data_IF_963109850730
#
_entry.id   IF_963109850730
#
_cell.length_a   1.000
_cell.length_b   1.000
_cell.length_c   1.000
_cell.angle_alpha   90.00
_cell.angle_beta   90.00
_cell.angle_gamma   90.00
#
_symmetry.space_group_name_H-M   'P 1'
#
loop_
_entity.id
_entity.type
_entity.pdbx_description
1 polymer ?
#
# COMPACT_ATOMS: atom_id res chain seq x y z
N UNK A 1 -14.13 2.71 -18.50
CA UNK A 1 -13.65 1.53 -17.12
C UNK A 1 -12.99 2.53 -16.23
N UNK A 2 -14.24 2.66 -15.21
CA UNK A 2 -13.46 2.99 -13.57
C UNK A 2 -12.92 1.56 -13.07
N UNK A 3 -11.35 2.36 -12.41
CA UNK A 3 -10.50 1.50 -11.40
C UNK A 3 -10.53 2.11 -10.05
N UNK A 4 -10.57 1.38 -9.45
CA UNK A 4 -10.56 1.39 -7.74
C UNK A 4 -9.01 0.78 -7.38
N UNK A 5 -8.61 2.01 -6.66
CA UNK A 5 -7.12 1.78 -6.31
C UNK A 5 -7.44 2.13 -4.58
N UNK A 6 -6.52 1.42 -3.89
CA UNK A 6 -6.71 1.55 -2.54
C UNK A 6 -5.35 1.39 -2.08
N UNK A 7 -4.86 2.41 -1.19
CA UNK A 7 -3.64 1.83 -0.47
C UNK A 7 -3.50 1.56 0.91
N UNK A 8 -3.15 0.69 1.39
CA UNK A 8 -3.05 0.14 2.64
C UNK A 8 -2.00 -0.34 3.58
N UNK A 9 -1.51 -0.45 4.68
CA UNK A 9 -0.80 -0.23 5.44
C UNK A 9 -0.44 -1.71 6.59
N UNK A 10 0.24 -2.48 6.56
CA UNK A 10 0.42 -3.93 7.02
C UNK A 10 1.13 -3.02 8.21
N UNK A 11 0.23 -3.39 9.58
CA UNK A 11 0.23 -2.93 10.75
C UNK A 11 0.92 -4.34 11.65
N UNK A 12 1.26 -5.47 11.30
CA UNK A 12 1.83 -6.69 11.98
C UNK A 12 2.29 -7.32 10.86
N UNK A 13 3.19 -8.00 10.68
CA UNK A 13 3.56 -9.19 9.54
C UNK A 13 3.13 -10.51 10.19
N UNK A 14 2.48 -10.45 11.17
CA UNK A 14 1.24 -11.96 11.93
C UNK A 14 0.07 -11.90 11.97
N UNK A 15 -0.17 -10.90 11.24
CA UNK A 15 -1.81 -10.19 11.97
C UNK A 15 -2.36 -9.29 10.55
N UNK A 16 -3.53 -9.44 9.57
CA UNK A 16 -4.26 -8.34 8.98
C UNK A 16 -5.30 -7.56 9.74
N UNK A 17 -5.37 -8.09 11.26
CA UNK A 17 -6.51 -7.17 12.07
C UNK A 17 -5.63 -5.53 12.24
N UNK A 18 -4.35 -5.41 11.86
CA UNK A 18 -3.92 -4.28 12.42
C UNK A 18 -3.60 -3.38 11.04
N UNK A 19 -4.34 -3.99 9.97
CA UNK A 19 -4.23 -3.26 8.46
C UNK A 19 -4.76 -2.68 8.90
N UNK A 20 -4.20 -0.99 7.75
CA UNK A 20 -4.82 0.21 7.58
C UNK A 20 -5.21 0.57 6.41
N UNK A 21 -6.29 0.74 6.24
CA UNK A 21 -6.88 1.57 4.71
C UNK A 21 -6.10 2.92 5.23
N UNK A 22 -5.49 3.37 4.29
CA UNK A 22 -4.87 4.61 4.52
C UNK A 22 -5.57 5.63 3.22
N UNK A 23 -6.25 5.80 2.26
CA UNK A 23 -7.18 5.66 1.06
C UNK A 23 -7.29 4.89 0.17
N UNK A 24 -8.91 5.19 -0.50
CA UNK A 24 -9.31 4.99 -1.51
C UNK A 24 -9.57 5.84 -3.02
N UNK A 25 -9.38 5.41 -4.01
CA UNK A 25 -9.28 6.40 -5.08
C UNK A 25 -10.13 5.19 -5.95
N UNK A 26 -11.20 5.96 -6.78
CA UNK A 26 -12.23 5.79 -7.55
C UNK A 26 -11.72 6.57 -9.06
N UNK A 27 -10.79 5.89 -10.13
CA UNK A 27 -10.03 6.74 -11.47
C UNK A 27 -11.08 6.15 -12.86
N UNK A 28 -11.98 7.30 -13.03
CA UNK A 28 -12.30 6.84 -13.80
C UNK A 28 -13.17 8.25 -14.82
N UNK A 29 -13.89 8.00 -16.20
CA UNK A 29 -13.58 7.06 -17.03
C UNK A 29 -12.36 7.21 -17.60
N UNK A 30 -11.75 5.98 -17.36
CA UNK A 30 -10.10 6.03 -17.70
C UNK A 30 -10.51 5.38 -19.74
N UNK A 31 -9.76 6.78 -20.44
CA UNK A 31 -9.49 6.46 -21.68
C UNK A 31 -7.97 5.45 -22.09
N UNK A 32 -8.55 5.03 -23.08
CA UNK A 32 -7.71 3.97 -23.89
C UNK A 32 -6.25 4.43 -24.13
N UNK A 33 -5.62 4.38 -23.79
CA UNK A 33 -4.00 4.70 -24.04
C UNK A 33 -3.23 5.18 -22.19
N UNK A 34 -1.91 5.68 -22.75
CA UNK A 34 -1.11 5.76 -21.20
C UNK A 34 -1.80 6.65 -20.61
N UNK A 35 -1.82 6.35 -19.20
CA UNK A 35 -2.75 7.47 -18.38
C UNK A 35 -1.40 7.58 -17.06
N UNK A 36 -1.85 8.87 -16.32
CA UNK A 36 -0.65 9.50 -14.92
C UNK A 36 -1.70 9.68 -14.12
N UNK A 37 -1.61 9.51 -13.16
CA UNK A 37 -2.36 10.22 -11.71
C UNK A 37 -1.31 10.16 -10.50
N UNK A 38 -1.65 11.22 -9.40
CA UNK A 38 -0.93 11.33 -8.07
C UNK A 38 -1.97 10.79 -7.35
N UNK A 39 -1.56 9.59 -6.61
CA UNK A 39 -2.35 9.33 -5.25
C UNK A 39 -1.35 9.55 -3.81
N UNK A 40 -2.49 10.28 -3.45
CA UNK A 40 -2.00 10.90 -2.09
C UNK A 40 -2.94 10.26 -0.54
N UNK A 41 -2.13 9.63 0.03
CA UNK A 41 -2.56 9.55 1.58
C UNK A 41 -2.16 9.64 2.74
N UNK A 42 -2.64 9.51 3.47
CA UNK A 42 -2.36 9.82 5.11
C UNK A 42 -1.28 8.94 5.57
N UNK A 43 -0.65 9.10 6.67
CA UNK A 43 -0.39 8.46 7.71
C UNK A 43 -0.93 7.18 8.16
N UNK A 44 -0.58 6.05 8.12
CA UNK A 44 -1.54 5.11 9.26
C UNK A 44 -1.47 5.89 10.98
N UNK A 45 -2.67 5.21 11.49
CA UNK A 45 -2.79 5.34 13.02
C UNK A 45 -1.69 4.58 14.23
N UNK A 46 -1.18 5.57 14.34
CA UNK A 46 -0.12 4.47 15.27
C UNK A 46 -0.33 4.00 16.45
N UNK A 47 -1.56 4.48 17.16
CA UNK A 47 -2.09 3.74 18.23
C UNK A 47 -2.96 2.41 17.96
N UNK A 48 -3.33 2.12 17.19
CA UNK A 48 -3.47 0.42 15.95
C UNK A 48 -2.57 -0.24 15.76
N UNK A 49 -1.21 0.48 15.96
CA UNK A 49 -0.18 -0.66 15.46
C UNK A 49 0.76 -0.92 17.16
N UNK A 50 0.53 -2.86 16.53
CA UNK A 50 1.56 -2.91 17.74
C UNK A 50 2.78 -2.39 18.23
N UNK A 51 3.51 -1.89 19.33
CA UNK A 51 4.51 -1.65 19.76
C UNK A 51 5.80 -2.32 19.22
N UNK A 52 5.58 -3.79 19.07
CA UNK A 52 6.76 -4.92 18.98
C UNK A 52 7.06 -4.14 17.37
N UNK A 53 5.24 -4.16 16.21
CA UNK A 53 5.74 -3.91 15.26
C UNK A 53 6.00 -2.43 14.60
N UNK A 54 6.09 -0.89 15.64
CA UNK A 54 6.56 0.21 15.05
C UNK A 54 7.50 0.31 14.61
N UNK A 55 8.76 -0.16 15.07
CA UNK A 55 9.96 -0.02 14.63
C UNK A 55 9.98 -1.31 13.49
N UNK A 56 11.19 -1.32 12.41
CA UNK A 56 11.83 -2.56 11.52
C UNK A 56 10.83 -2.57 10.78
N UNK A 57 11.05 -3.79 9.41
CA UNK A 57 10.39 -3.56 8.42
C UNK A 57 8.76 -3.83 7.97
N UNK A 58 8.15 -3.36 7.66
CA UNK A 58 6.71 -3.36 7.13
C UNK A 58 6.39 -3.36 5.79
N UNK A 59 5.08 -3.38 4.95
CA UNK A 59 5.12 -3.45 3.71
C UNK A 59 3.53 -2.31 3.53
N UNK A 60 3.88 -1.37 2.68
CA UNK A 60 2.32 -0.84 2.11
C UNK A 60 2.35 -1.70 0.85
N UNK A 61 0.81 -1.66 0.76
CA UNK A 61 0.52 -2.47 -0.61
C UNK A 61 -0.88 -1.32 -1.09
N UNK A 62 -0.13 -1.06 -2.52
CA UNK A 62 -1.14 -0.68 -3.27
C UNK A 62 -2.05 -1.66 -4.38
N UNK A 63 -2.91 -1.29 -3.98
CA UNK A 63 -4.28 -2.29 -4.55
C UNK A 63 -5.13 -2.04 -5.89
N UNK A 64 -4.76 -2.38 -7.31
CA UNK A 64 -6.28 -2.00 -8.06
C UNK A 64 -6.91 -2.77 -8.53
N UNK A 65 -8.08 -2.60 -8.20
CA UNK A 65 -9.45 -3.66 -8.68
C UNK A 65 -10.41 -2.63 -9.79
N UNK A 66 -10.97 -3.84 -10.73
CA UNK A 66 -11.93 -3.65 -11.54
C UNK A 66 -13.13 -4.49 -11.66
N UNK A 67 -14.49 -3.98 -11.18
CA UNK A 67 -15.70 -4.17 -11.01
C UNK A 67 -15.21 -4.78 -9.82
N UNK A 68 -14.84 -4.79 -8.15
CA UNK A 68 -14.89 -5.37 -7.37
C UNK A 68 -13.63 -6.16 -7.78
N UNK A 69 -12.82 -6.54 -8.39
CA UNK A 69 -12.16 -7.58 -8.87
C UNK A 69 -10.55 -7.12 -8.68
N UNK A 70 -10.03 -7.10 -7.62
CA UNK A 70 -8.20 -6.86 -7.74
C UNK A 70 -7.61 -8.10 -9.14
N UNK A 71 -6.86 -7.06 -9.58
CA UNK A 71 -6.30 -7.27 -10.67
C UNK A 71 -4.54 -7.29 -10.73
N UNK A 72 -4.34 -6.51 -9.58
CA UNK A 72 -3.27 -6.08 -9.78
C UNK A 72 -2.57 -5.36 -7.76
N UNK A 73 -1.64 -5.74 -7.44
CA UNK A 73 -1.39 -6.26 -6.06
C UNK A 73 0.37 -5.16 -6.55
N UNK A 74 0.55 -3.69 -5.70
CA UNK A 74 1.93 -3.69 -5.69
C UNK A 74 2.58 -3.18 -4.45
N UNK A 75 3.39 -4.02 -3.88
CA UNK A 75 4.13 -3.99 -2.52
C UNK A 75 5.38 -3.31 -2.35
N UNK A 76 5.52 -2.15 -1.52
CA UNK A 76 6.39 -1.57 -0.96
C UNK A 76 7.29 -1.71 0.35
N UNK A 77 8.50 -2.15 0.84
CA UNK A 77 8.49 -2.65 2.11
C UNK A 77 9.15 -1.13 2.33
N UNK A 78 8.70 -1.04 3.82
CA UNK A 78 8.79 0.36 4.48
C UNK A 78 9.94 -0.11 5.81
N UNK A 79 10.61 0.41 5.67
CA UNK A 79 11.61 0.18 6.89
C UNK A 79 11.39 1.42 7.35
N UNK A 80 10.60 1.41 9.33
CA UNK A 80 10.53 2.40 10.25
C UNK A 80 12.22 2.29 11.29
N UNK A 81 12.77 3.10 11.04
CA UNK A 81 13.81 3.67 12.33
C UNK A 81 13.81 4.56 13.10
N UNK A 82 14.63 4.99 14.01
CA UNK A 82 14.74 6.13 14.44
C UNK A 82 15.73 6.76 14.05
N UNK A 83 15.55 8.44 13.76
CA UNK A 83 16.58 9.28 13.43
C UNK A 83 17.53 9.47 13.97
N UNK A 84 18.06 8.83 15.25
CA UNK A 84 19.72 8.51 15.51
C UNK A 84 20.00 7.12 15.82
N UNK A 85 21.19 7.14 15.76
CA UNK A 85 22.41 5.89 15.92
C UNK A 85 21.61 5.53 17.19
N UNK A 86 22.06 6.42 18.40
CA UNK A 86 21.71 5.50 19.64
C UNK A 86 20.50 5.47 20.20
N UNK A 87 19.33 5.76 19.43
CA UNK A 87 18.35 5.36 19.74
C UNK A 87 17.74 3.72 19.15
N UNK A 88 18.41 3.83 18.17
CA UNK A 88 18.62 2.33 16.83
C UNK A 88 19.24 1.34 18.04
N UNK A 89 20.51 1.73 18.45
CA UNK A 89 21.34 1.00 19.07
C UNK A 89 21.01 0.22 21.02
N UNK A 90 20.00 1.53 21.43
CA UNK A 90 19.78 1.03 22.54
C UNK A 90 17.78 1.52 22.76
N UNK A 91 16.94 0.60 21.36
CA UNK A 91 15.77 0.97 21.64
C UNK A 91 15.44 0.94 23.22
N UNK A 92 14.59 2.02 23.41
CA UNK A 92 13.64 2.09 24.58
C UNK A 92 12.54 0.94 24.76
N UNK A 93 11.68 0.50 25.64
CA UNK A 93 11.01 -0.25 25.86
C UNK A 93 9.75 0.15 24.98
N UNK A 94 9.15 1.48 25.84
CA UNK A 94 8.23 1.53 24.42
C UNK A 94 8.66 3.05 23.29
N UNK A 95 8.27 2.45 21.91
CA UNK A 95 8.41 3.13 20.79
C UNK A 95 8.14 4.59 21.37
N UNK A 96 9.14 5.83 20.70
CA UNK A 96 8.98 7.57 20.79
C UNK A 96 8.66 7.42 18.98
N UNK A 97 7.34 7.51 18.76
CA UNK A 97 6.65 8.10 17.45
C UNK A 97 7.65 8.94 16.81
N UNK A 98 7.40 10.15 17.91
CA UNK A 98 7.89 11.38 16.94
C UNK A 98 9.08 11.19 16.73
N UNK A 99 10.01 10.58 16.89
CA UNK A 99 11.55 9.95 16.53
C UNK A 99 11.45 9.23 15.73
N UNK A 100 10.47 8.08 14.84
CA UNK A 100 10.64 7.54 13.94
C UNK A 100 10.53 8.04 12.68
N UNK A 101 11.74 7.81 11.72
CA UNK A 101 11.56 7.91 10.38
C UNK A 101 10.53 6.54 9.49
N UNK A 102 10.56 6.84 8.78
CA UNK A 102 10.14 6.18 7.35
C UNK A 102 10.48 6.07 6.11
N UNK A 103 11.75 5.02 6.02
CA UNK A 103 12.50 4.96 4.43
C UNK A 103 11.34 3.96 3.94
N UNK A 104 10.70 4.37 2.77
CA UNK A 104 10.03 3.03 1.57
C UNK A 104 10.89 3.27 0.60
N UNK A 105 11.25 1.65 0.33
CA UNK A 105 12.30 1.50 -0.75
C UNK A 105 11.52 0.75 -2.08
N UNK A 106 11.44 1.96 -2.61
CA UNK A 106 10.71 2.45 -3.95
C UNK A 106 11.46 1.76 -5.13
N UNK A 107 12.49 1.32 -4.84
CA UNK A 107 13.83 0.60 -6.33
C UNK A 107 13.01 -0.76 -6.00
N UNK A 108 13.08 -1.05 -5.86
CA UNK A 108 12.29 -3.27 -5.39
C UNK A 108 11.30 -3.13 -4.98
N UNK A 109 10.25 -2.69 -5.82
CA UNK A 109 8.16 -2.99 -5.63
C UNK A 109 8.29 -4.47 -5.64
N UNK A 110 7.18 -5.50 -5.29
CA UNK A 110 6.99 -6.39 -5.47
C UNK A 110 5.29 -6.16 -6.18
N UNK A 111 5.72 -6.86 -7.43
CA UNK A 111 4.39 -7.19 -8.36
C UNK A 111 3.43 -8.30 -8.33
N UNK A 112 2.72 -8.27 -7.98
CA UNK A 112 1.84 -8.95 -8.25
C UNK A 112 0.63 -8.92 -8.86
N UNK A 113 0.29 -9.90 -10.19
CA UNK A 113 -1.03 -9.76 -11.31
C UNK A 113 -1.83 -11.00 -10.54
N UNK A 114 -3.00 -10.53 -10.46
CA UNK A 114 -4.35 -11.76 -10.96
C UNK A 114 -4.79 -12.00 -12.36
N UNK A 115 -5.15 -12.69 -12.31
CA UNK A 115 -6.03 -12.81 -13.77
C UNK A 115 -7.57 -12.38 -13.78
N UNK A 116 -8.20 -11.60 -14.23
CA UNK A 116 -9.94 -11.13 -13.75
C UNK A 116 -10.41 -11.14 -15.27
N UNK A 117 -11.89 -11.37 -15.08
CA UNK A 117 -12.62 -11.43 -16.62
C UNK A 117 -12.40 -9.99 -16.13
N UNK A 118 -12.53 -9.30 -17.79
CA UNK A 118 -12.84 -8.31 -18.03
C UNK A 118 -14.32 -7.97 -18.74
N UNK A 119 -15.36 -7.30 -17.41
CA UNK A 119 -16.83 -7.49 -18.46
C UNK A 119 -16.72 -5.93 -19.77
N UNK A 120 -16.26 -6.42 -21.04
CA UNK A 120 -16.66 -6.38 -22.20
C UNK A 120 -17.29 -7.30 -23.26
N UNK A 121 -18.23 -7.12 -23.68
CA UNK A 121 -18.76 -8.17 -24.85
C UNK A 121 -17.89 -7.86 -25.89
N UNK A 122 -17.01 -8.78 -26.27
CA UNK A 122 -15.97 -9.01 -27.66
C UNK A 122 -17.16 -8.65 -28.52
N UNK A 123 -16.82 -6.81 -29.00
CA UNK A 123 -17.68 -6.80 -30.10
C UNK A 123 -16.89 -7.96 -31.18
N UNK A 124 -17.36 -8.70 -31.40
CA UNK A 124 -17.30 -9.85 -32.53
C UNK A 124 -18.30 -8.66 -33.88
N UNK A 125 -17.96 -7.71 -34.49
CA UNK A 125 -19.01 -7.59 -35.87
C UNK A 125 -17.82 -6.06 -35.96
N UNK A 126 -16.72 -6.24 -36.25
CA UNK A 126 -16.60 -5.56 -37.65
C UNK A 126 -15.85 -6.53 -38.06
N UNK A 127 -16.55 -6.48 -39.96
CA UNK A 127 -16.03 -7.70 -41.03
C UNK A 127 -14.89 -7.29 -41.74
#
# INVERSE_FOLDING_TARGET
MYLEWKLTYVGSATSDQYDQELDDLLVGPIPVGVNKFIFEAGAPDTTRIPDADILGVTVILLTCAYDGREFIRVGYYVNNEYDSEELNAEPPSKPIIERVRRNILSEKPRVTRFAIKWSWPCCRSCV
#
